data_IF_767384526570
#
_entry.id   IF_767384526570
#
_cell.length_a   1.000
_cell.length_b   1.000
_cell.length_c   1.000
_cell.angle_alpha   90.00
_cell.angle_beta   90.00
_cell.angle_gamma   90.00
#
_symmetry.space_group_name_H-M   'P 1'
#
loop_
_entity.id
_entity.type
_entity.pdbx_description
1 polymer ?
#
# COMPACT_ATOMS: atom_id res chain seq x y z
N UNK A 1 -4.51 -3.57 17.32
CA UNK A 1 -4.05 -2.52 18.35
C UNK A 1 -4.66 -1.33 18.69
N UNK A 2 -5.97 -1.34 19.75
CA UNK A 2 -6.76 -0.03 19.96
C UNK A 2 -6.06 1.26 20.53
N UNK A 3 -5.54 2.17 19.76
CA UNK A 3 -4.87 3.41 21.00
C UNK A 3 -5.85 3.89 21.62
N UNK A 4 -5.57 4.33 23.28
CA UNK A 4 -6.18 4.71 24.11
C UNK A 4 -7.37 5.93 23.66
N UNK A 5 -7.61 6.64 22.16
CA UNK A 5 -8.72 7.15 21.48
C UNK A 5 -9.00 6.41 21.09
N UNK A 6 -9.81 5.10 21.07
CA UNK A 6 -10.55 4.51 20.10
C UNK A 6 -10.39 3.65 19.00
N UNK A 7 -9.08 4.99 18.37
CA UNK A 7 -8.71 4.29 17.05
C UNK A 7 -8.10 3.32 17.06
N UNK A 8 -7.96 2.49 16.19
CA UNK A 8 -7.28 1.33 15.82
C UNK A 8 -7.15 1.15 14.56
N UNK A 9 -5.36 0.49 14.30
CA UNK A 9 -5.12 0.07 12.61
C UNK A 9 -5.30 -1.13 12.76
N UNK A 10 -5.58 -1.62 11.75
CA UNK A 10 -6.24 -3.62 11.50
C UNK A 10 -5.18 -3.81 10.22
N UNK A 11 -4.68 -4.71 10.64
CA UNK A 11 -4.19 -5.83 9.61
C UNK A 11 -4.36 -6.75 8.90
N UNK A 12 -4.45 -7.13 7.73
CA UNK A 12 -4.87 -8.09 7.10
C UNK A 12 -3.12 -9.15 6.44
N UNK A 13 -3.36 -10.26 6.58
CA UNK A 13 -1.63 -10.69 5.83
C UNK A 13 -2.23 -11.71 4.46
N UNK A 14 -1.07 -11.87 3.66
CA UNK A 14 -1.51 -12.81 2.59
C UNK A 14 -0.57 -14.09 3.25
N UNK A 15 -1.02 -15.14 2.49
CA UNK A 15 -0.50 -16.84 2.84
C UNK A 15 1.32 -16.74 2.74
N UNK A 16 1.58 -15.64 3.06
CA UNK A 16 3.21 -15.86 3.67
C UNK A 16 3.40 -14.77 4.29
N UNK A 17 2.56 -14.48 5.13
CA UNK A 17 2.76 -13.80 6.24
C UNK A 17 2.64 -12.33 6.27
N UNK A 18 2.80 -12.12 5.21
CA UNK A 18 3.13 -10.17 4.80
C UNK A 18 1.96 -9.54 5.15
N UNK A 19 2.24 -8.67 5.22
CA UNK A 19 1.06 -7.72 5.44
C UNK A 19 0.35 -7.28 4.13
N UNK A 20 -0.94 -7.49 3.97
CA UNK A 20 -1.62 -7.14 2.48
C UNK A 20 -2.41 -6.11 2.32
N UNK A 21 -3.26 -5.72 3.56
CA UNK A 21 -3.91 -4.58 3.58
C UNK A 21 -3.91 -3.99 5.66
N UNK A 22 -4.09 -2.60 5.35
CA UNK A 22 -3.89 -1.62 6.44
C UNK A 22 -5.22 -0.67 6.15
N UNK A 23 -5.76 -0.90 7.34
CA UNK A 23 -7.49 -0.16 7.91
C UNK A 23 -6.94 1.18 8.60
N UNK A 24 -6.79 2.29 8.47
CA UNK A 24 -7.23 3.40 9.74
C UNK A 24 -8.09 3.50 10.09
N UNK A 25 -8.44 3.29 10.74
CA UNK A 25 -10.28 3.62 11.66
C UNK A 25 -10.56 5.10 11.46
N UNK A 26 -9.39 5.95 11.99
CA UNK A 26 -9.75 7.31 11.98
C UNK A 26 -10.24 7.94 10.90
N UNK A 27 -9.01 7.74 10.23
CA UNK A 27 -9.28 8.36 8.57
C UNK A 27 -10.53 7.97 7.79
N UNK A 28 -10.73 6.27 8.31
CA UNK A 28 -11.35 5.32 6.77
C UNK A 28 -10.35 5.19 5.75
N UNK A 29 -8.94 5.21 5.91
CA UNK A 29 -7.85 4.99 4.87
C UNK A 29 -7.88 3.69 5.19
N UNK A 30 -7.68 3.16 4.09
CA UNK A 30 -7.32 1.94 3.33
C UNK A 30 -5.98 1.70 2.39
N UNK A 31 -5.17 0.72 3.08
CA UNK A 31 -3.93 0.57 2.36
C UNK A 31 -3.66 -0.92 1.45
N UNK A 32 -3.63 -0.88 0.39
CA UNK A 32 -3.31 -2.37 -0.09
C UNK A 32 -1.87 -2.70 -0.79
N UNK A 33 -1.17 -3.34 -0.32
CA UNK A 33 -0.09 -3.91 -0.63
C UNK A 33 0.12 -5.27 -1.99
N UNK A 34 0.77 -4.91 -2.54
CA UNK A 34 1.11 -6.09 -3.55
C UNK A 34 2.91 -6.65 -3.67
N UNK A 35 2.79 -7.94 -3.42
CA UNK A 35 4.18 -8.16 -3.86
C UNK A 35 5.06 -8.88 -4.85
N UNK A 36 6.08 -8.28 -5.16
CA UNK A 36 6.82 -9.16 -6.20
C UNK A 36 7.02 -11.08 -5.84
N UNK A 37 7.88 -11.30 -6.54
CA UNK A 37 8.41 -13.00 -6.02
C UNK A 37 9.82 -12.86 -5.18
N UNK A 38 10.17 -12.00 -4.96
CA UNK A 38 11.03 -11.87 -4.20
C UNK A 38 10.66 -11.13 -2.67
N UNK A 39 9.69 -10.80 -2.48
CA UNK A 39 9.01 -10.44 -1.91
C UNK A 39 9.00 -8.54 -1.21
N UNK A 40 9.23 -8.24 -2.15
CA UNK A 40 9.19 -6.76 -1.86
C UNK A 40 7.93 -5.90 -2.39
N UNK A 41 7.67 -5.02 -1.88
CA UNK A 41 6.20 -4.14 -2.21
C UNK A 41 6.10 -3.62 -3.38
N UNK A 42 5.56 -4.60 -4.77
CA UNK A 42 5.50 -3.91 -5.75
C UNK A 42 4.33 -3.05 -6.18
N UNK A 43 3.07 -3.35 -5.52
CA UNK A 43 2.32 -1.91 -5.58
C UNK A 43 1.71 -1.69 -4.42
N UNK A 44 1.38 -0.62 -4.15
CA UNK A 44 0.38 -0.03 -3.22
C UNK A 44 -1.08 0.92 -3.79
N UNK A 45 -1.65 0.50 -2.54
CA UNK A 45 -3.49 1.10 -3.50
C UNK A 45 -3.12 1.72 -1.98
N UNK A 46 -4.00 2.74 -2.11
CA UNK A 46 -4.79 3.88 -0.73
C UNK A 46 -6.20 4.28 -1.45
N UNK A 47 -6.82 4.46 -0.63
CA UNK A 47 -8.67 4.50 -0.58
C UNK A 47 -8.60 5.37 0.53
N UNK A 48 -9.41 6.44 0.48
CA UNK A 48 -9.87 7.25 1.59
C UNK A 48 -11.31 7.62 0.89
N UNK A 49 -12.50 7.82 1.67
CA UNK A 49 -13.31 8.38 1.74
C UNK A 49 -13.06 10.00 1.36
N UNK A 50 -13.76 10.66 0.32
CA UNK A 50 -13.67 11.94 -0.13
C UNK A 50 -12.22 12.48 -0.91
N UNK A 51 -11.32 11.26 -0.86
CA UNK A 51 -9.99 11.62 -2.00
C UNK A 51 -10.17 10.56 -3.22
N UNK A 52 -9.34 11.25 -3.96
CA UNK A 52 -9.13 10.22 -5.44
C UNK A 52 -8.18 9.16 -4.68
N UNK A 53 -8.63 8.16 -5.54
CA UNK A 53 -7.82 6.50 -4.92
C UNK A 53 -6.49 6.52 -5.53
N UNK A 54 -5.37 6.77 -4.74
CA UNK A 54 -3.73 6.38 -4.93
C UNK A 54 -3.40 5.27 -5.28
N UNK A 55 -2.63 5.44 -6.61
CA UNK A 55 -1.85 3.39 -6.35
C UNK A 55 -0.54 3.88 -6.55
N UNK A 56 0.56 3.33 -6.36
CA UNK A 56 1.82 3.03 -6.54
C UNK A 56 2.33 2.10 -7.15
N UNK A 57 3.41 1.89 -8.10
CA UNK A 57 4.11 0.94 -8.52
C UNK A 57 5.44 1.88 -8.20
N UNK A 58 6.33 0.39 -8.05
CA UNK A 58 7.70 0.25 -7.08
C UNK A 58 8.65 -0.94 -7.74
N UNK A 59 10.02 -0.41 -8.50
CA UNK A 59 10.61 -1.55 -9.16
C UNK A 59 11.76 -1.45 -8.55
N UNK A 60 12.36 -2.24 -8.38
CA UNK A 60 13.52 -2.55 -7.62
C UNK A 60 14.95 -3.30 -8.81
N UNK A 61 16.10 -2.92 -8.40
CA UNK A 61 17.16 -3.79 -9.02
C UNK A 61 17.31 -4.94 -8.32
N UNK A 62 18.58 -5.69 -8.94
CA UNK A 62 18.66 -7.32 -8.47
C UNK A 62 19.26 -7.36 -7.24
N UNK A 63 19.41 -6.19 -6.49
CA UNK A 63 19.71 -5.97 -4.90
C UNK A 63 18.60 -5.36 -3.99
N UNK A 64 17.48 -5.39 -4.46
CA UNK A 64 16.17 -5.17 -3.23
C UNK A 64 16.33 -3.70 -3.43
N UNK A 65 16.82 -3.01 -4.09
CA UNK A 65 17.40 -1.26 -3.90
C UNK A 65 15.99 -0.30 -4.75
N UNK A 66 15.54 0.09 -4.32
CA UNK A 66 14.43 1.03 -4.77
C UNK A 66 14.79 2.00 -5.99
N UNK A 67 14.73 1.31 -7.51
CA UNK A 67 14.92 2.37 -8.81
C UNK A 67 13.77 3.03 -9.01
N UNK A 68 12.72 3.22 -9.07
CA UNK A 68 11.76 3.82 -9.41
C UNK A 68 10.11 3.68 -8.51
N UNK A 69 9.68 4.91 -8.20
CA UNK A 69 8.45 5.09 -7.79
C UNK A 69 7.69 5.57 -8.66
N UNK A 70 6.41 5.46 -9.09
CA UNK A 70 5.62 5.90 -9.69
C UNK A 70 4.18 5.80 -9.30
N UNK A 71 3.80 7.36 -8.71
CA UNK A 71 2.37 7.44 -8.64
C UNK A 71 1.13 7.29 -10.32
N UNK A 72 0.26 6.31 -9.66
CA UNK A 72 -0.70 5.96 -10.97
C UNK A 72 -2.00 6.24 -10.89
N UNK A 73 -2.05 7.48 -10.75
CA UNK A 73 -4.16 7.68 -10.54
C UNK A 73 -4.87 6.89 -11.51
N UNK A 74 -5.97 5.88 -10.46
CA UNK A 74 -5.87 5.09 -11.69
C UNK A 74 -5.94 4.11 -12.37
N UNK A 75 -5.02 2.93 -11.82
CA UNK A 75 -4.83 2.27 -13.15
C UNK A 75 -3.48 2.80 -14.16
N UNK A 76 -3.07 3.86 -13.90
CA UNK A 76 -3.16 4.56 -15.40
C UNK A 76 -1.24 5.71 -14.92
N UNK A 77 -0.52 5.01 -15.24
CA UNK A 77 0.79 5.95 -14.74
C UNK A 77 1.05 6.64 -15.18
N UNK A 78 0.91 7.75 -14.24
CA UNK A 78 1.07 8.97 -14.53
C UNK A 78 2.56 9.05 -14.29
N UNK A 79 3.13 9.94 -15.07
CA UNK A 79 4.96 9.79 -15.43
C UNK A 79 4.67 11.19 -15.18
N UNK A 80 5.47 11.88 -13.99
CA UNK A 80 5.58 13.34 -13.25
C UNK A 80 6.15 13.83 -14.14
#
# INVERSE_FOLDING_TARGET
MTYGNGSYVSYTYDNQNRVKTVKYQDTLTTVTYDYDYLGNIARARVTQPGKEPAAYKYEYDTLGRLIRCVQTEGNEVVQH
#
